data_IF_923603343602
#
_entry.id   IF_923603343602
#
_cell.length_a   1.000
_cell.length_b   1.000
_cell.length_c   1.000
_cell.angle_alpha   90.00
_cell.angle_beta   90.00
_cell.angle_gamma   90.00
#
_symmetry.space_group_name_H-M   'P 1'
#
loop_
_entity.id
_entity.type
_entity.pdbx_description
1 polymer ?
#
# COMPACT_ATOMS: atom_id res chain seq x y z
N UNK A 1 41.22 30.16 -13.76
CA UNK A 1 41.70 31.10 -12.80
C UNK A 1 41.17 30.87 -11.45
N UNK A 2 42.56 30.36 -10.75
CA UNK A 2 42.63 30.15 -9.24
C UNK A 2 41.78 31.22 -8.46
N UNK A 3 41.02 31.14 -7.18
CA UNK A 3 40.94 32.38 -6.78
C UNK A 3 41.57 33.38 -6.38
N UNK A 4 42.30 32.90 -5.98
CA UNK A 4 44.13 33.50 -5.55
C UNK A 4 44.65 34.56 -6.69
N UNK A 5 44.18 33.91 -8.03
CA UNK A 5 44.85 34.43 -9.08
C UNK A 5 44.18 35.98 -9.63
N UNK A 6 42.64 36.21 -9.29
CA UNK A 6 41.51 36.73 -9.50
C UNK A 6 41.74 38.07 -8.27
N UNK A 7 42.01 37.46 -7.35
CA UNK A 7 42.40 38.76 -6.04
C UNK A 7 43.51 39.43 -6.72
N UNK A 8 44.74 38.79 -6.36
CA UNK A 8 45.89 39.30 -6.93
C UNK A 8 45.67 40.24 -8.03
N UNK A 9 45.03 40.30 -9.15
CA UNK A 9 44.70 40.84 -10.38
C UNK A 9 43.34 42.32 -9.55
N UNK A 10 42.72 41.64 -8.84
CA UNK A 10 41.91 43.28 -8.73
C UNK A 10 42.36 43.99 -7.37
N UNK A 11 43.22 43.83 -6.30
CA UNK A 11 44.32 44.20 -5.84
C UNK A 11 45.50 44.93 -6.64
N UNK A 12 46.14 44.80 -7.58
CA UNK A 12 47.05 45.07 -9.03
C UNK A 12 46.11 45.95 -9.73
N UNK A 13 45.07 45.62 -10.01
CA UNK A 13 44.16 47.00 -10.61
C UNK A 13 43.97 48.41 -10.28
N UNK A 14 43.42 47.90 -8.89
CA UNK A 14 43.49 49.05 -7.52
C UNK A 14 44.55 49.98 -7.29
N UNK A 15 45.73 49.12 -6.73
CA UNK A 15 47.19 50.39 -7.05
C UNK A 15 47.58 50.70 -7.80
N UNK A 16 47.51 50.04 -9.31
CA UNK A 16 48.13 50.75 -10.78
C UNK A 16 46.76 52.04 -10.85
N UNK A 17 45.82 51.55 -10.44
CA UNK A 17 44.82 53.01 -10.37
C UNK A 17 45.37 54.53 -9.44
N UNK A 18 45.59 53.82 -7.74
CA UNK A 18 46.17 54.89 -7.23
C UNK A 18 47.31 55.38 -7.78
N UNK A 19 48.47 54.87 -8.04
CA UNK A 19 49.66 55.18 -8.62
C UNK A 19 49.39 56.25 -9.55
N UNK A 20 48.73 56.13 -10.76
CA UNK A 20 48.23 56.77 -12.11
C UNK A 20 47.43 57.82 -11.28
N UNK A 21 47.08 58.01 -9.85
CA UNK A 21 46.32 59.24 -9.95
C UNK A 21 47.30 60.18 -9.07
N UNK A 22 47.82 59.46 -8.51
CA UNK A 22 48.87 60.23 -7.80
C UNK A 22 50.30 60.38 -8.27
N UNK A 23 50.93 59.81 -9.47
CA UNK A 23 51.02 60.65 -10.77
C UNK A 23 50.69 61.70 -11.36
N UNK A 24 49.34 62.11 -11.49
CA UNK A 24 48.62 63.53 -11.92
C UNK A 24 48.60 63.92 -11.32
N UNK A 25 48.22 64.06 -9.72
CA UNK A 25 48.50 65.00 -8.78
C UNK A 25 49.39 65.80 -8.09
N UNK A 26 51.14 65.06 -8.98
CA UNK A 26 52.39 65.81 -8.35
C UNK A 26 52.27 66.71 -9.82
N UNK A 27 52.58 65.96 -11.27
CA UNK A 27 52.13 66.93 -12.56
C UNK A 27 51.24 67.94 -12.31
N UNK A 28 50.11 68.06 -11.40
CA UNK A 28 49.20 69.46 -10.88
C UNK A 28 49.45 69.64 -9.98
N UNK A 29 50.38 69.65 -9.13
CA UNK A 29 50.50 70.27 -7.53
C UNK A 29 49.76 70.35 -6.66
N UNK A 30 48.67 69.55 -6.73
CA UNK A 30 47.96 69.11 -5.76
C UNK A 30 49.07 69.03 -3.97
N UNK A 31 48.25 69.89 -3.22
CA UNK A 31 48.55 69.68 -1.65
C UNK A 31 48.20 68.37 -1.04
N UNK A 32 49.43 67.75 -0.55
CA UNK A 32 49.05 66.37 0.20
C UNK A 32 47.42 66.33 0.75
N UNK A 33 47.15 67.66 1.36
CA UNK A 33 45.89 67.30 2.55
C UNK A 33 44.75 66.99 1.47
N UNK A 34 44.67 67.47 0.23
CA UNK A 34 43.31 67.20 -0.98
C UNK A 34 43.43 65.72 -1.14
N UNK A 35 45.20 65.11 -1.45
CA UNK A 35 45.58 63.89 -1.48
C UNK A 35 44.89 62.67 -1.04
N UNK A 36 45.06 63.20 0.58
CA UNK A 36 44.21 62.58 1.73
C UNK A 36 42.70 62.18 1.25
N UNK A 37 42.51 63.68 1.36
CA UNK A 37 41.03 63.68 1.08
C UNK A 37 40.44 62.52 0.48
N UNK A 38 40.64 62.86 -0.69
CA UNK A 38 40.25 61.95 -2.23
C UNK A 38 40.72 60.44 -2.47
N UNK A 39 41.79 60.62 -1.72
CA UNK A 39 42.14 59.12 -1.49
C UNK A 39 41.50 58.63 -0.43
N UNK A 40 40.85 58.93 0.85
CA UNK A 40 39.82 58.31 1.66
C UNK A 40 38.91 58.43 1.16
N UNK A 41 38.05 59.37 0.37
CA UNK A 41 36.69 59.10 -0.70
C UNK A 41 36.76 57.47 -1.10
N UNK A 42 38.13 57.52 -1.97
CA UNK A 42 38.30 56.07 -2.48
C UNK A 42 38.38 54.86 -1.71
N UNK A 43 38.70 55.21 -0.87
CA UNK A 43 38.69 53.93 0.52
C UNK A 43 37.62 53.74 0.78
N UNK A 44 36.66 54.84 1.32
CA UNK A 44 35.81 54.67 2.01
C UNK A 44 34.52 54.01 0.80
N UNK A 45 34.44 54.22 -0.26
CA UNK A 45 33.42 53.55 -1.31
C UNK A 45 34.30 51.67 -1.72
N UNK A 46 35.31 52.07 -1.64
CA UNK A 46 35.68 50.44 -2.07
C UNK A 46 35.67 50.03 -0.34
N UNK A 47 35.40 50.25 0.50
CA UNK A 47 35.21 49.68 2.09
C UNK A 47 34.00 49.02 1.73
N UNK A 48 32.98 50.38 1.81
CA UNK A 48 31.36 50.33 1.83
C UNK A 48 31.12 49.41 0.86
N UNK A 49 31.46 48.79 -0.06
CA UNK A 49 31.30 47.79 -1.61
C UNK A 49 31.36 46.31 -0.48
N UNK A 50 32.66 46.38 -0.18
CA UNK A 50 33.37 45.10 0.49
C UNK A 50 32.69 44.65 1.27
N UNK A 51 32.07 46.21 2.65
CA UNK A 51 31.44 45.35 3.45
C UNK A 51 29.79 45.12 3.44
N UNK A 52 29.11 45.74 2.38
CA UNK A 52 27.67 45.14 1.38
C UNK A 52 28.18 43.54 1.30
N UNK A 53 29.42 43.56 0.50
CA UNK A 53 29.14 41.79 -0.14
C UNK A 53 29.26 40.68 0.74
N UNK A 54 30.33 41.09 1.93
CA UNK A 54 30.79 40.21 3.31
C UNK A 54 28.91 40.19 3.80
N UNK A 55 28.18 41.14 3.99
CA UNK A 55 27.22 41.20 4.66
C UNK A 55 25.71 40.10 4.17
N UNK A 56 26.12 40.56 2.66
CA UNK A 56 24.90 39.37 1.94
C UNK A 56 25.51 38.10 1.94
N UNK A 57 26.96 37.83 1.65
CA UNK A 57 27.27 36.39 1.68
C UNK A 57 26.76 35.44 3.12
N UNK A 58 26.88 36.26 4.38
CA UNK A 58 26.90 36.45 5.85
C UNK A 58 25.39 36.13 5.77
N UNK A 59 24.31 36.59 5.42
CA UNK A 59 22.93 36.77 5.42
C UNK A 59 22.92 35.39 4.47
N UNK A 60 23.10 35.25 3.30
CA UNK A 60 22.31 33.48 2.43
C UNK A 60 23.16 32.91 3.55
N UNK A 61 24.62 32.96 4.03
CA UNK A 61 24.74 31.51 4.93
C UNK A 61 23.97 31.04 6.42
N UNK A 62 23.48 32.45 6.65
CA UNK A 62 22.74 31.86 7.64
C UNK A 62 21.41 31.88 7.49
N UNK A 63 20.51 31.70 6.14
CA UNK A 63 19.31 31.54 5.94
C UNK A 63 19.32 29.95 5.45
N UNK A 64 20.81 29.58 4.43
CA UNK A 64 20.85 28.15 4.30
C UNK A 64 20.77 27.39 5.59
N UNK A 65 21.48 28.19 6.98
CA UNK A 65 21.39 27.70 7.95
C UNK A 65 20.61 27.30 8.39
N UNK A 66 19.31 27.74 8.41
CA UNK A 66 18.51 28.13 8.90
C UNK A 66 17.31 27.04 8.42
N UNK A 67 17.45 26.92 6.76
CA UNK A 67 16.75 25.79 6.20
C UNK A 67 17.05 24.89 6.71
N UNK A 68 18.59 24.41 6.16
CA UNK A 68 19.14 23.31 7.08
C UNK A 68 18.50 22.59 8.31
N UNK A 69 18.41 23.54 9.23
CA UNK A 69 17.84 23.02 10.60
C UNK A 69 16.47 22.94 10.75
N UNK A 70 15.49 23.48 9.53
CA UNK A 70 14.10 22.93 9.07
C UNK A 70 14.25 21.85 8.75
N UNK A 71 14.72 21.52 7.42
CA UNK A 71 14.74 20.44 6.82
C UNK A 71 15.31 19.28 7.83
N UNK A 72 16.18 18.86 8.47
CA UNK A 72 16.34 17.94 10.13
C UNK A 72 15.18 17.88 10.91
N UNK A 73 14.81 18.89 10.99
CA UNK A 73 13.52 18.72 12.16
C UNK A 73 12.12 18.25 11.23
N UNK A 74 12.33 18.65 10.18
CA UNK A 74 10.41 17.91 8.91
C UNK A 74 11.48 15.97 8.61
N UNK A 75 12.64 16.16 8.58
CA UNK A 75 13.16 14.79 8.34
C UNK A 75 12.67 13.83 9.64
N UNK A 76 13.73 14.38 11.21
CA UNK A 76 13.31 13.98 12.23
C UNK A 76 11.72 13.18 11.98
N UNK A 77 10.67 13.97 12.08
CA UNK A 77 9.45 13.89 12.16
C UNK A 77 9.12 13.05 11.15
N UNK A 78 9.72 12.78 9.65
CA UNK A 78 9.23 12.14 8.95
C UNK A 78 9.74 10.39 9.44
N UNK A 79 10.92 10.33 9.88
CA UNK A 79 11.49 8.87 10.27
C UNK A 79 10.78 8.66 11.49
N UNK A 80 10.65 9.47 12.63
CA UNK A 80 9.51 9.04 13.55
C UNK A 80 8.59 8.53 13.09
N UNK A 81 7.40 8.93 12.27
CA UNK A 81 6.22 8.70 11.47
C UNK A 81 6.12 7.32 10.98
N UNK A 82 7.60 7.26 9.99
CA UNK A 82 7.43 6.09 8.84
C UNK A 82 8.53 5.13 10.33
N UNK A 83 8.89 5.19 11.27
CA UNK A 83 9.83 4.39 12.10
C UNK A 83 10.90 3.80 11.53
N UNK A 84 11.37 4.94 10.47
CA UNK A 84 12.68 4.96 9.80
C UNK A 84 14.20 5.19 10.43
N UNK A 85 15.19 4.26 9.66
CA UNK A 85 16.41 4.78 10.77
C UNK A 85 16.96 6.89 10.24
N UNK A 86 17.32 7.01 11.90
CA UNK A 86 17.43 8.14 11.64
C UNK A 86 18.63 9.13 10.55
N UNK A 87 18.43 10.02 9.58
CA UNK A 87 19.10 10.25 8.91
C UNK A 87 20.60 10.96 9.47
N UNK A 88 21.88 10.09 9.00
CA UNK A 88 23.31 10.78 9.38
C UNK A 88 23.74 11.64 8.17
N UNK A 89 24.25 12.82 8.55
CA UNK A 89 25.14 13.40 7.71
C UNK A 89 26.37 12.99 7.64
N UNK A 90 27.27 13.31 6.83
CA UNK A 90 28.09 12.84 6.46
C UNK A 90 29.45 13.84 7.00
N UNK A 91 30.43 13.66 7.32
CA UNK A 91 31.22 14.60 8.21
C UNK A 91 32.06 15.36 7.36
N UNK A 92 32.24 16.87 7.24
CA UNK A 92 32.61 17.59 6.59
C UNK A 92 32.06 17.95 5.22
N UNK A 93 30.53 18.02 5.25
CA UNK A 93 29.56 17.79 3.91
C UNK A 93 29.70 19.73 3.86
N UNK A 94 29.41 20.28 2.78
CA UNK A 94 29.05 22.18 2.29
C UNK A 94 27.71 21.61 3.01
N UNK A 95 27.75 23.21 3.02
CA UNK A 95 25.83 23.56 3.31
C UNK A 95 24.84 23.15 2.20
N UNK A 96 25.54 23.61 1.27
CA UNK A 96 24.53 23.35 -0.39
C UNK A 96 24.58 21.79 -0.72
N UNK A 97 25.92 21.26 -0.61
CA UNK A 97 25.28 19.66 0.37
C UNK A 97 24.56 19.03 0.91
N UNK A 98 24.54 19.26 2.06
CA UNK A 98 23.58 18.94 2.95
C UNK A 98 22.72 19.16 2.63
N UNK A 99 22.32 20.53 2.48
CA UNK A 99 20.66 20.72 1.87
C UNK A 99 20.04 20.02 0.85
N UNK A 100 20.98 19.33 -0.28
CA UNK A 100 20.33 18.87 -1.67
C UNK A 100 20.65 17.26 -0.73
N UNK A 101 21.29 16.97 0.23
CA UNK A 101 20.69 15.54 0.57
C UNK A 101 19.65 15.60 1.51
N UNK A 102 19.62 16.27 2.08
CA UNK A 102 18.42 16.44 3.14
C UNK A 102 16.91 16.69 2.36
N UNK A 103 17.04 17.58 0.81
CA UNK A 103 15.74 17.73 0.57
C UNK A 103 15.50 16.31 -0.24
N UNK A 104 17.04 15.37 -1.21
CA UNK A 104 16.67 14.45 -1.37
C UNK A 104 15.71 13.12 -0.47
N UNK A 105 16.65 13.27 0.46
CA UNK A 105 15.79 12.49 1.71
C UNK A 105 14.23 12.46 2.26
N UNK A 106 13.82 13.57 2.20
CA UNK A 106 12.69 13.94 2.70
C UNK A 106 11.95 13.59 1.73
N UNK A 107 12.16 14.22 0.02
CA UNK A 107 11.42 13.34 -0.91
C UNK A 107 11.21 11.40 -0.84
N UNK A 108 12.30 11.38 -0.58
CA UNK A 108 12.13 9.82 -0.75
C UNK A 108 11.01 9.34 0.67
N UNK A 109 11.22 9.73 1.53
CA UNK A 109 10.08 9.48 3.01
C UNK A 109 8.98 9.58 2.91
N UNK A 110 9.26 11.11 2.09
CA UNK A 110 7.49 11.64 2.12
C UNK A 110 6.59 10.39 0.63
N UNK A 111 7.68 10.18 0.15
CA UNK A 111 6.82 9.15 -1.40
C UNK A 111 6.72 7.63 -0.13
N UNK A 112 7.41 7.22 0.36
CA UNK A 112 7.50 6.09 1.21
C UNK A 112 5.90 6.06 2.09
N UNK A 113 5.96 7.91 2.52
CA UNK A 113 4.43 8.06 3.48
C UNK A 113 3.52 7.65 2.51
N UNK A 114 3.18 8.14 1.34
CA UNK A 114 2.37 8.37 0.94
C UNK A 114 2.63 7.04 -0.03
N UNK A 115 3.06 6.07 0.36
CA UNK A 115 2.69 4.82 -0.69
C UNK A 115 2.07 3.53 -0.04
N UNK A 116 2.42 3.80 1.73
CA UNK A 116 2.18 2.85 2.85
C UNK A 116 0.49 3.34 2.83
N UNK A 117 0.77 4.48 2.78
CA UNK A 117 -0.86 4.91 3.20
C UNK A 117 -1.85 4.43 2.05
N UNK A 118 -1.73 4.84 0.90
CA UNK A 118 -2.20 4.49 -0.56
C UNK A 118 -2.53 2.82 -0.88
N UNK A 119 -1.39 1.66 -0.34
CA UNK A 119 -1.32 0.59 0.46
C UNK A 119 -2.56 -0.05 1.37
N UNK A 120 -2.49 0.81 2.35
CA UNK A 120 -3.53 0.37 3.62
C UNK A 120 -4.90 0.77 2.90
N UNK A 121 -4.81 1.59 1.96
CA UNK A 121 -6.43 2.13 1.51
C UNK A 121 -6.63 0.70 0.81
N UNK A 122 -5.73 0.39 -0.29
CA UNK A 122 -6.11 -0.70 -1.24
C UNK A 122 -6.54 -2.25 -0.69
N UNK A 123 -5.68 -2.62 0.87
CA UNK A 123 -5.75 -3.87 0.99
C UNK A 123 -7.27 -3.66 2.28
N UNK A 124 -7.44 -2.16 2.70
CA UNK A 124 -8.44 -2.36 3.25
C UNK A 124 -10.06 -2.41 2.75
N UNK A 125 -9.89 -2.06 1.16
CA UNK A 125 -10.81 -2.16 0.29
C UNK A 125 -11.47 -3.63 -0.32
N UNK A 126 -10.00 -4.21 -0.25
CA UNK A 126 -10.05 -5.87 -0.41
C UNK A 126 -10.80 -6.92 0.62
N UNK A 127 -10.00 -6.50 2.05
CA UNK A 127 -10.51 -6.74 2.93
C UNK A 127 -12.11 -6.62 3.39
N UNK A 128 -12.66 -5.75 3.16
CA UNK A 128 -13.39 -5.55 3.04
C UNK A 128 -14.73 -6.27 2.28
N UNK A 129 -14.47 -6.20 0.61
CA UNK A 129 -15.06 -6.99 0.04
C UNK A 129 -15.13 -8.93 0.25
N UNK A 130 -13.64 -9.12 1.05
CA UNK A 130 -13.83 -10.39 1.28
C UNK A 130 -14.60 -11.27 2.71
N UNK A 131 -14.69 -10.13 3.75
CA UNK A 131 -15.37 -10.18 4.67
C UNK A 131 -17.08 -9.68 4.40
N UNK A 132 -17.23 -9.27 3.52
CA UNK A 132 -18.73 -8.92 3.11
C UNK A 132 -18.89 -10.41 2.99
N UNK A 133 -18.59 -10.91 2.05
CA UNK A 133 -18.99 -12.35 1.29
C UNK A 133 -18.72 -13.37 2.04
N UNK A 134 -17.48 -13.67 3.34
CA UNK A 134 -17.43 -14.77 4.11
C UNK A 134 -18.48 -14.27 5.47
N UNK A 135 -18.80 -13.36 5.38
CA UNK A 135 -19.92 -12.38 6.42
C UNK A 135 -18.63 -12.73 7.99
N UNK A 136 -17.71 -11.88 7.91
CA UNK A 136 -16.17 -12.28 8.69
C UNK A 136 -16.36 -10.56 9.38
N UNK A 137 -15.65 -10.53 10.40
CA UNK A 137 -15.39 -9.10 10.66
C UNK A 137 -14.23 -8.41 9.99
N UNK A 138 -14.05 -7.21 9.79
CA UNK A 138 -13.30 -6.73 9.43
C UNK A 138 -11.84 -6.31 10.20
N UNK A 139 -10.51 -6.04 9.45
CA UNK A 139 -9.42 -6.28 9.99
C UNK A 139 -8.98 -4.74 10.46
N UNK A 140 -8.85 -4.75 11.93
CA UNK A 140 -8.28 -2.94 12.27
C UNK A 140 -7.06 -2.84 12.74
N UNK A 141 -6.49 -1.69 11.90
CA UNK A 141 -5.39 -1.07 12.33
C UNK A 141 -5.84 0.77 12.08
N UNK A 142 -5.20 1.12 13.25
CA UNK A 142 -5.35 2.71 13.44
C UNK A 142 -5.12 3.32 11.92
N UNK A 143 -6.21 4.19 11.86
CA UNK A 143 -6.44 4.93 10.47
C UNK A 143 -5.60 6.31 10.54
N UNK A 144 -5.49 7.05 11.77
CA UNK A 144 -4.49 7.77 12.24
C UNK A 144 -3.12 7.89 11.74
N UNK A 145 -2.41 7.02 11.98
CA UNK A 145 -0.82 6.95 11.64
C UNK A 145 -0.86 6.35 10.59
N UNK A 146 0.42 6.32 10.25
CA UNK A 146 1.20 5.85 9.08
C UNK A 146 1.52 4.46 9.20
N UNK A 147 0.80 3.31 8.38
CA UNK A 147 1.29 2.06 9.24
C UNK A 147 2.99 1.69 8.97
N UNK A 148 3.17 0.72 10.11
CA UNK A 148 4.51 -0.21 9.82
C UNK A 148 4.60 -0.49 8.93
N UNK A 149 6.25 -1.40 8.44
CA UNK A 149 5.91 -2.25 7.94
C UNK A 149 5.53 -3.89 7.86
N UNK A 150 5.68 -3.82 9.13
CA UNK A 150 5.05 -5.07 10.02
C UNK A 150 3.32 -5.12 10.04
N UNK A 151 2.98 -4.14 10.19
CA UNK A 151 1.60 -3.51 10.04
C UNK A 151 0.89 -4.05 8.60
N UNK A 152 1.57 -3.67 7.98
CA UNK A 152 1.19 -4.27 6.19
C UNK A 152 1.42 -5.26 6.10
N UNK A 153 2.21 -6.30 6.26
CA UNK A 153 2.89 -7.38 6.04
C UNK A 153 1.60 -8.43 6.75
N UNK A 154 1.13 -8.00 8.26
CA UNK A 154 0.02 -8.48 8.92
C UNK A 154 -0.94 -8.58 7.95
N UNK A 155 -1.32 -7.41 7.53
CA UNK A 155 -2.57 -7.12 6.60
C UNK A 155 -2.93 -7.91 5.50
N UNK A 156 -1.29 -8.04 4.75
CA UNK A 156 -1.37 -8.61 3.48
C UNK A 156 -1.47 -9.95 3.83
N UNK A 157 -1.03 -10.47 4.87
CA UNK A 157 -0.98 -12.10 5.35
C UNK A 157 -2.63 -12.21 5.73
N UNK A 158 -3.04 -11.36 6.38
CA UNK A 158 -4.77 -11.68 6.77
C UNK A 158 -5.84 -11.70 5.04
N UNK A 159 -5.52 -10.70 4.67
CA UNK A 159 -6.12 -10.35 3.14
C UNK A 159 -6.01 -12.01 2.46
N UNK A 160 -5.05 -12.15 2.45
CA UNK A 160 -4.08 -13.93 1.62
C UNK A 160 -4.82 -14.43 2.12
N UNK A 161 -5.32 -15.01 3.57
CA UNK A 161 -6.03 -15.85 4.52
C UNK A 161 -7.28 -15.96 3.62
N UNK A 162 -7.83 -14.82 3.95
CA UNK A 162 -9.11 -14.77 3.69
C UNK A 162 -9.55 -14.64 1.65
N UNK A 163 -8.58 -14.37 1.26
CA UNK A 163 -8.72 -14.82 -0.11
C UNK A 163 -8.74 -16.59 -0.10
N UNK A 164 -7.76 -17.35 0.61
CA UNK A 164 -7.96 -18.76 0.27
C UNK A 164 -8.97 -19.09 0.68
N UNK A 165 -9.28 -18.87 2.30
CA UNK A 165 -10.37 -19.17 2.45
C UNK A 165 -11.78 -18.71 2.03
N UNK A 166 -12.00 -17.97 1.09
CA UNK A 166 -13.00 -17.92 -0.08
C UNK A 166 -12.90 -18.72 -1.25
N UNK A 167 -11.73 -18.97 -1.85
CA UNK A 167 -11.69 -20.09 -2.95
C UNK A 167 -11.68 -21.57 -2.26
N UNK A 168 -11.56 -21.82 -1.01
CA UNK A 168 -12.13 -23.25 -0.55
C UNK A 168 -13.56 -23.06 -0.37
N UNK A 169 -14.12 -22.16 0.05
CA UNK A 169 -15.73 -22.24 0.92
C UNK A 169 -16.18 -22.28 -0.97
N UNK A 170 -15.86 -21.47 -1.96
CA UNK A 170 -16.44 -21.76 -3.34
C UNK A 170 -16.36 -22.75 -3.46
N UNK A 171 -15.26 -23.35 -3.87
CA UNK A 171 -15.08 -24.67 -3.99
C UNK A 171 -15.76 -25.96 -3.14
N UNK A 172 -16.33 -25.50 -2.01
CA UNK A 172 -16.87 -26.51 -0.92
C UNK A 172 -18.40 -26.19 -1.59
N UNK A 173 -19.00 -25.15 -1.51
CA UNK A 173 -19.99 -24.82 -2.19
C UNK A 173 -20.34 -25.09 -3.39
N UNK A 174 -19.52 -25.16 -4.58
CA UNK A 174 -19.84 -25.50 -6.18
C UNK A 174 -20.33 -26.67 -5.89
N UNK A 175 -19.09 -28.11 -4.87
CA UNK A 175 -19.50 -29.20 -5.28
C UNK A 175 -20.79 -29.52 -4.78
N UNK A 176 -20.70 -28.73 -3.05
CA UNK A 176 -22.25 -29.49 -2.65
C UNK A 176 -23.61 -29.17 -3.47
N UNK A 177 -23.78 -28.31 -4.21
CA UNK A 177 -24.33 -27.50 -5.10
C UNK A 177 -24.97 -28.35 -5.74
N UNK A 178 -24.06 -28.85 -6.65
CA UNK A 178 -23.99 -30.18 -7.69
C UNK A 178 -24.84 -31.39 -7.35
N UNK A 179 -24.02 -31.66 -6.07
CA UNK A 179 -24.81 -32.74 -5.18
C UNK A 179 -26.05 -32.96 -4.73
N UNK A 180 -26.59 -31.78 -4.07
CA UNK A 180 -27.78 -31.61 -3.87
C UNK A 180 -29.08 -31.27 -5.10
N UNK A 181 -28.11 -30.76 -6.48
CA UNK A 181 -28.81 -30.95 -7.20
C UNK A 181 -29.43 -32.41 -8.09
N UNK A 182 -28.54 -33.27 -7.64
CA UNK A 182 -28.36 -34.48 -8.58
C UNK A 182 -29.20 -35.41 -7.98
N UNK A 183 -29.74 -35.42 -6.43
CA UNK A 183 -30.42 -35.91 -5.07
C UNK A 183 -31.56 -35.72 -5.26
N UNK A 184 -31.91 -34.15 -5.71
CA UNK A 184 -32.61 -33.77 -5.15
C UNK A 184 -33.85 -34.04 -6.57
N UNK A 185 -33.26 -33.84 -8.15
CA UNK A 185 -33.57 -34.69 -9.28
C UNK A 185 -33.89 -36.33 -9.00
N UNK A 186 -33.41 -37.09 -8.53
CA UNK A 186 -33.23 -38.75 -8.26
C UNK A 186 -34.89 -38.92 -7.05
N UNK A 187 -34.95 -38.06 -6.66
CA UNK A 187 -35.92 -37.83 -4.93
C UNK A 187 -37.21 -36.99 -6.01
N UNK A 188 -37.10 -36.30 -7.38
CA UNK A 188 -38.15 -35.74 -7.57
C UNK A 188 -38.43 -34.85 -6.75
N UNK A 189 -37.66 -33.87 -5.99
CA UNK A 189 -37.89 -32.93 -5.30
C UNK A 189 -37.51 -31.73 -5.69
N UNK A 190 -38.29 -30.62 -5.68
CA UNK A 190 -38.51 -29.38 -5.93
C UNK A 190 -37.96 -28.78 -4.97
N UNK A 191 -36.98 -27.87 -5.04
CA UNK A 191 -36.90 -26.38 -4.04
C UNK A 191 -37.83 -25.85 -3.43
N UNK A 192 -37.82 -26.21 -1.72
CA UNK A 192 -39.39 -25.47 -1.44
C UNK A 192 -39.04 -24.74 -0.32
N UNK A 193 -37.74 -24.84 0.32
CA UNK A 193 -37.30 -23.60 1.24
C UNK A 193 -36.78 -22.59 0.50
N UNK A 194 -36.94 -21.50 1.22
CA UNK A 194 -35.91 -19.87 0.66
C UNK A 194 -34.58 -20.58 0.38
N UNK A 195 -34.12 -21.12 1.00
CA UNK A 195 -32.54 -21.38 1.25
C UNK A 195 -32.18 -22.61 -0.06
N UNK A 196 -33.82 -23.62 -0.01
CA UNK A 196 -33.06 -24.22 -1.44
C UNK A 196 -32.91 -23.29 -2.84
N UNK A 197 -34.01 -22.64 -2.75
CA UNK A 197 -34.10 -21.91 -3.79
C UNK A 197 -32.81 -20.92 -4.44
N UNK A 198 -31.91 -20.32 -3.21
CA UNK A 198 -31.33 -19.38 -3.36
C UNK A 198 -29.74 -20.62 -3.42
N UNK A 199 -29.65 -22.12 -3.33
CA UNK A 199 -28.68 -22.75 -3.60
C UNK A 199 -28.94 -22.90 -5.07
N UNK A 200 -30.06 -23.46 -5.30
CA UNK A 200 -30.44 -24.46 -6.43
C UNK A 200 -30.50 -23.43 -7.75
N UNK A 201 -31.46 -21.97 -7.48
CA UNK A 201 -31.69 -21.34 -8.45
C UNK A 201 -31.10 -20.10 -8.89
N UNK A 202 -30.33 -19.39 -7.75
CA UNK A 202 -29.58 -18.74 -8.20
C UNK A 202 -27.84 -18.68 -8.16
N UNK A 203 -27.56 -17.60 -8.67
CA UNK A 203 -26.29 -17.45 -9.14
C UNK A 203 -24.93 -18.11 -7.89
N UNK A 204 -24.07 -18.50 -8.09
CA UNK A 204 -23.20 -19.18 -7.37
C UNK A 204 -22.21 -18.01 -6.71
N UNK A 205 -22.00 -16.85 -7.74
CA UNK A 205 -21.37 -14.99 -7.39
C UNK A 205 -22.24 -14.88 -6.00
N UNK A 206 -24.12 -15.13 -6.22
CA UNK A 206 -24.65 -14.52 -5.25
C UNK A 206 -24.88 -15.12 -3.84
N UNK A 207 -24.47 -16.21 -3.76
CA UNK A 207 -24.21 -17.28 -2.45
C UNK A 207 -23.41 -16.40 -1.69
N UNK A 208 -24.06 -16.16 -0.17
CA UNK A 208 -23.16 -15.81 0.95
C UNK A 208 -22.42 -16.90 1.59
N UNK A 209 -20.99 -16.75 1.36
CA UNK A 209 -20.45 -17.99 2.14
C UNK A 209 -20.02 -18.07 3.47
N UNK A 210 -21.05 -17.68 4.23
CA UNK A 210 -20.88 -17.54 5.33
C UNK A 210 -20.52 -19.00 6.33
N UNK A 211 -20.24 -19.24 7.65
CA UNK A 211 -19.68 -20.44 8.10
C UNK A 211 -20.86 -21.01 8.13
N UNK A 212 -22.28 -20.70 9.01
CA UNK A 212 -23.36 -20.80 8.86
C UNK A 212 -24.84 -21.04 7.50
N UNK A 213 -24.09 -20.74 6.32
CA UNK A 213 -24.50 -21.12 5.11
C UNK A 213 -24.26 -22.59 4.32
N UNK A 214 -22.40 -22.65 4.82
CA UNK A 214 -22.06 -23.86 4.11
C UNK A 214 -22.33 -25.17 5.47
N UNK A 215 -22.81 -24.67 6.56
CA UNK A 215 -22.92 -25.71 7.22
C UNK A 215 -24.57 -26.03 7.36
N UNK A 216 -25.20 -25.28 6.73
CA UNK A 216 -26.74 -25.43 6.23
C UNK A 216 -26.90 -26.44 4.94
N UNK A 217 -25.77 -25.58 4.04
CA UNK A 217 -25.94 -26.52 2.84
C UNK A 217 -25.53 -27.90 2.95
N UNK A 218 -24.58 -28.32 3.91
CA UNK A 218 -24.14 -29.59 4.51
C UNK A 218 -25.26 -30.35 4.98
N UNK A 219 -25.84 -29.79 5.72
CA UNK A 219 -26.95 -30.29 6.24
C UNK A 219 -28.26 -30.73 5.66
N UNK A 220 -28.74 -29.57 4.21
CA UNK A 220 -29.31 -29.76 3.30
C UNK A 220 -29.16 -31.10 2.23
N UNK A 221 -27.54 -31.04 2.01
CA UNK A 221 -27.09 -32.27 1.62
C UNK A 221 -27.21 -33.67 2.23
N UNK A 222 -26.98 -33.17 3.40
CA UNK A 222 -27.03 -34.81 4.63
C UNK A 222 -28.46 -35.57 4.71
N UNK A 223 -29.61 -34.35 4.60
CA UNK A 223 -30.79 -34.67 4.75
C UNK A 223 -31.23 -35.49 3.49
N UNK A 224 -30.94 -35.11 2.33
CA UNK A 224 -31.51 -35.63 0.28
C UNK A 224 -30.66 -36.82 0.93
N UNK A 225 -29.02 -36.78 0.99
CA UNK A 225 -28.90 -38.13 1.20
C UNK A 225 -29.55 -39.48 2.16
N UNK A 226 -30.00 -38.92 3.19
CA UNK A 226 -30.89 -39.75 4.43
C UNK A 226 -32.33 -40.09 3.50
N UNK A 227 -32.77 -39.16 3.15
CA UNK A 227 -34.24 -39.77 2.28
C UNK A 227 -34.08 -40.24 1.08
N UNK A 228 -32.79 -40.25 0.49
CA UNK A 228 -32.68 -41.10 -0.82
C UNK A 228 -32.28 -42.76 -0.36
N UNK A 229 -31.37 -42.56 0.65
CA UNK A 229 -31.31 -44.21 1.22
C UNK A 229 -32.40 -45.08 2.08
N UNK A 230 -33.39 -44.27 2.42
CA UNK A 230 -34.69 -44.72 2.94
C UNK A 230 -35.64 -45.22 2.13
N UNK A 231 -35.70 -44.21 0.62
CA UNK A 231 -36.00 -44.67 -0.33
C UNK A 231 -35.67 -45.79 -0.81
N UNK A 232 -34.39 -45.76 -1.02
CA UNK A 232 -33.49 -47.49 -2.09
C UNK A 232 -33.70 -48.57 -0.54
N UNK A 233 -34.05 -48.67 0.54
CA UNK A 233 -34.42 -49.89 1.25
C UNK A 233 -35.54 -50.27 1.37
N UNK A 234 -36.22 -48.85 1.73
CA UNK A 234 -37.55 -49.33 1.39
C UNK A 234 -38.05 -50.34 0.14
N UNK A 235 -37.44 -49.44 -1.33
CA UNK A 235 -37.53 -50.43 -2.41
C UNK A 235 -36.70 -51.67 -2.45
N UNK A 236 -35.58 -51.90 -1.71
CA UNK A 236 -35.02 -53.16 -1.73
C UNK A 236 -35.90 -54.00 -0.36
N UNK A 237 -36.11 -53.82 0.07
CA UNK A 237 -37.16 -54.55 1.02
C UNK A 237 -39.06 -55.35 -0.17
N UNK A 238 -39.76 -54.18 -0.76
CA UNK A 238 -40.77 -54.16 -1.49
C UNK A 238 -39.54 -55.31 -2.33
N UNK A 239 -38.67 -55.12 -3.11
CA UNK A 239 -38.36 -56.24 -4.32
C UNK A 239 -38.14 -57.75 -3.40
N UNK A 240 -37.22 -57.51 -2.26
CA UNK A 240 -37.40 -58.65 -1.52
C UNK A 240 -38.69 -59.41 -1.42
N UNK A 241 -39.77 -58.67 -0.87
CA UNK A 241 -41.22 -59.30 -0.55
C UNK A 241 -41.91 -59.81 -2.03
N UNK A 242 -41.77 -59.11 -3.21
CA UNK A 242 -42.18 -59.17 -4.73
C UNK A 242 -41.45 -60.56 -4.77
N UNK A 243 -40.20 -61.12 -4.57
CA UNK A 243 -39.56 -61.79 -5.19
C UNK A 243 -39.80 -63.37 -3.88
N UNK A 244 -40.21 -63.61 -2.96
CA UNK A 244 -40.74 -64.28 -2.18
C UNK A 244 -42.29 -64.74 -2.62
N UNK A 245 -43.03 -63.66 -2.45
CA UNK A 245 -44.21 -63.57 -3.07
C UNK A 245 -44.43 -65.14 -4.85
N UNK A 246 -43.41 -64.49 -5.95
CA UNK A 246 -43.27 -65.42 -6.61
C UNK A 246 -42.51 -66.61 -6.55
N UNK A 247 -41.71 -66.61 -5.82
CA UNK A 247 -41.35 -68.07 -5.46
C UNK A 247 -42.63 -69.05 -4.44
N UNK A 248 -43.60 -68.19 -3.68
CA UNK A 248 -44.60 -69.19 -3.01
C UNK A 248 -45.79 -69.21 -4.37
N UNK A 249 -45.58 -68.48 -4.99
CA UNK A 249 -46.94 -68.57 -6.38
C UNK A 249 -46.12 -69.27 -7.52
N UNK A 250 -45.40 -69.47 -7.97
CA UNK A 250 -44.31 -70.32 -8.57
C UNK A 250 -44.58 -69.60 -10.30
N UNK A 251 -44.46 -68.18 -9.69
CA UNK A 251 -44.54 -67.64 -11.18
C UNK A 251 -43.03 -67.62 -12.24
N UNK A 252 -43.56 -67.75 -13.40
CA UNK A 252 -42.83 -68.36 -14.53
C UNK A 252 -41.64 -67.05 -14.66
N UNK A 253 -40.32 -67.36 -14.72
CA UNK A 253 -39.11 -66.89 -15.26
C UNK A 253 -39.60 -65.63 -16.32
N UNK A 254 -40.57 -65.71 -17.41
CA UNK A 254 -40.76 -65.02 -18.52
C UNK A 254 -41.59 -63.64 -17.69
N UNK A 255 -42.21 -64.09 -16.87
CA UNK A 255 -43.10 -62.91 -16.09
C UNK A 255 -42.01 -62.29 -15.69
N UNK A 256 -41.55 -62.65 -14.43
CA UNK A 256 -40.38 -62.35 -13.86
C UNK A 256 -39.21 -60.91 -14.54
N UNK A 257 -38.74 -61.65 -15.54
CA UNK A 257 -38.33 -60.55 -16.40
C UNK A 257 -38.82 -59.88 -17.10
N UNK A 258 -40.15 -59.75 -17.68
CA UNK A 258 -41.07 -58.48 -17.85
C UNK A 258 -41.18 -57.79 -17.45
N UNK A 259 -41.11 -57.97 -15.90
CA UNK A 259 -41.74 -57.04 -14.61
C UNK A 259 -40.09 -56.22 -14.09
N UNK A 260 -39.02 -57.20 -14.46
CA UNK A 260 -37.85 -56.47 -13.91
C UNK A 260 -37.42 -55.36 -14.97
N UNK A 261 -38.04 -55.45 -16.21
CA UNK A 261 -37.17 -54.88 -17.24
C UNK A 261 -38.20 -53.90 -17.50
N UNK A 262 -39.57 -53.19 -16.61
CA UNK A 262 -39.98 -51.99 -16.93
C UNK A 262 -39.66 -51.05 -16.02
#
# INVERSE_FOLDING_TARGET
MRRSEVLAEAVSCLNRALSALGDIWEEIGIPEELRVERTGAVKKHVKNLLDMMVAEEEHLKEQLLKSVAAYRKELDGLCTELQAEPFQTEEGSTILQMMKDLHTHVEVLLKQKKDRKRELKALREQDKNLCDILCVSNFSIDDSAVPSLDELDRYRRHVASLSAEKERRQEEFVSIKRQVILCMAELEHSPDTSFERDVVCEDEEAFCLSTDNIANLQSLLQQLEARRALNEAMCAELRSRITELWERLQVPNEEREAFAGS
#
